data_IF_471822567995
#
_entry.id   IF_471822567995
#
_cell.length_a   1.000
_cell.length_b   1.000
_cell.length_c   1.000
_cell.angle_alpha   90.00
_cell.angle_beta   90.00
_cell.angle_gamma   90.00
#
_symmetry.space_group_name_H-M   'P 1'
#
loop_
_entity.id
_entity.type
_entity.pdbx_description
1 polymer ?
#
# COMPACT_ATOMS: atom_id res chain seq x y z
N UNK A 1 -53.98 -47.07 -0.12
CA UNK A 1 -52.80 -47.18 -0.53
C UNK A 1 -51.72 -48.16 -0.71
N UNK A 2 -51.46 -49.02 -1.61
CA UNK A 2 -50.36 -49.74 -1.41
C UNK A 2 -49.22 -50.03 -1.06
N UNK A 3 -49.02 -51.14 -0.02
CA UNK A 3 -47.95 -51.30 0.89
C UNK A 3 -46.93 -52.26 -0.23
N UNK A 4 -45.40 -51.84 -0.65
CA UNK A 4 -44.81 -52.32 -1.34
C UNK A 4 -43.48 -52.71 -0.58
N UNK A 5 -42.89 -53.62 -0.06
CA UNK A 5 -41.62 -54.26 0.82
C UNK A 5 -40.80 -54.89 -0.66
N UNK A 6 -39.65 -54.18 -0.54
CA UNK A 6 -38.64 -54.65 -0.71
C UNK A 6 -37.23 -55.51 0.61
N UNK A 7 -37.41 -56.42 -0.04
CA UNK A 7 -36.36 -57.57 1.04
C UNK A 7 -34.97 -57.50 0.25
N UNK A 8 -33.83 -57.61 0.99
CA UNK A 8 -32.83 -58.33 0.76
C UNK A 8 -31.83 -57.47 0.38
N UNK A 9 -30.34 -57.53 0.36
CA UNK A 9 -29.66 -57.73 1.17
C UNK A 9 -28.27 -57.94 1.30
N UNK A 10 -27.28 -57.90 2.89
CA UNK A 10 -26.22 -58.16 3.04
C UNK A 10 -24.90 -57.69 1.52
N UNK A 11 -23.94 -56.80 2.35
CA UNK A 11 -22.38 -57.29 2.68
C UNK A 11 -21.64 -56.51 3.61
N UNK A 12 -21.72 -56.87 4.71
CA UNK A 12 -20.55 -56.06 5.67
C UNK A 12 -19.02 -56.52 5.28
N UNK A 13 -17.56 -55.62 5.08
CA UNK A 13 -16.79 -56.17 4.46
C UNK A 13 -15.55 -54.70 4.60
N UNK A 14 -14.77 -54.10 5.00
CA UNK A 14 -13.86 -53.85 6.13
C UNK A 14 -12.80 -54.22 4.96
N UNK A 15 -12.04 -53.18 5.39
CA UNK A 15 -10.49 -52.96 4.53
C UNK A 15 -9.90 -52.40 3.56
N UNK A 16 -8.73 -51.08 3.54
CA UNK A 16 -7.70 -50.79 3.75
C UNK A 16 -7.18 -49.31 4.56
N UNK A 17 -6.84 -49.05 5.33
CA UNK A 17 -5.73 -48.14 5.59
C UNK A 17 -4.82 -48.29 4.73
N UNK A 18 -4.38 -47.28 3.92
CA UNK A 18 -3.05 -46.78 4.06
C UNK A 18 -2.78 -46.26 2.76
N UNK A 19 -2.50 -44.93 2.46
CA UNK A 19 -1.83 -43.74 1.46
C UNK A 19 -1.33 -42.56 2.32
N UNK A 20 -0.18 -42.99 3.43
CA UNK A 20 0.73 -41.85 3.73
C UNK A 20 1.22 -41.24 2.32
N UNK A 21 0.96 -40.00 2.25
CA UNK A 21 1.70 -38.98 1.14
C UNK A 21 2.32 -38.34 2.05
N UNK A 22 3.56 -38.88 2.64
CA UNK A 22 5.02 -37.80 3.19
C UNK A 22 5.14 -37.38 1.83
N UNK A 23 5.09 -36.14 1.39
CA UNK A 23 5.19 -35.21 0.79
C UNK A 23 5.87 -34.35 0.97
N UNK A 24 7.04 -34.24 2.13
CA UNK A 24 7.64 -33.29 1.85
C UNK A 24 7.94 -32.68 0.79
N UNK A 25 7.44 -31.54 0.26
CA UNK A 25 7.51 -31.03 -0.70
C UNK A 25 8.58 -29.53 -0.38
N UNK A 26 9.30 -28.57 -0.92
CA UNK A 26 10.07 -27.91 -0.68
C UNK A 26 8.61 -26.72 -0.01
N UNK A 27 8.92 -26.20 1.05
CA UNK A 27 7.92 -25.60 2.18
C UNK A 27 6.97 -24.46 0.97
N UNK A 28 5.65 -24.74 1.30
CA UNK A 28 4.76 -24.08 0.93
C UNK A 28 5.17 -22.41 1.41
N UNK A 29 5.74 -21.72 0.06
CA UNK A 29 6.13 -20.42 -0.29
C UNK A 29 5.22 -19.69 1.45
N UNK A 30 6.04 -19.05 2.25
CA UNK A 30 5.32 -18.09 3.48
C UNK A 30 4.25 -17.47 2.48
N UNK A 31 3.43 -17.49 3.12
CA UNK A 31 2.40 -15.84 2.88
C UNK A 31 3.26 -14.59 2.83
N UNK A 32 3.08 -14.15 1.87
CA UNK A 32 3.49 -12.76 1.71
C UNK A 32 2.99 -11.84 2.72
N UNK A 33 3.55 -10.95 3.73
CA UNK A 33 2.95 -10.16 4.88
C UNK A 33 2.01 -9.44 3.69
N UNK A 34 0.50 -9.56 4.30
CA UNK A 34 -0.28 -7.99 4.37
C UNK A 34 0.30 -6.92 4.50
N UNK A 35 0.30 -5.88 3.87
CA UNK A 35 0.26 -4.45 3.32
C UNK A 35 -0.23 -3.86 4.81
N UNK A 36 0.23 -3.16 5.67
CA UNK A 36 -0.39 -2.36 7.08
C UNK A 36 -0.35 -1.24 7.05
N UNK A 37 0.71 -0.37 5.91
CA UNK A 37 1.05 0.70 6.87
C UNK A 37 0.24 1.72 5.37
N UNK A 38 0.27 3.09 6.19
CA UNK A 38 0.39 4.11 4.83
C UNK A 38 1.43 5.30 4.70
N UNK A 39 2.66 4.92 5.51
CA UNK A 39 3.78 5.67 5.43
C UNK A 39 4.79 4.88 4.66
N UNK A 40 5.33 5.78 3.77
CA UNK A 40 5.98 5.31 2.54
C UNK A 40 7.19 6.06 2.70
N UNK A 41 8.78 5.42 3.02
CA UNK A 41 10.18 5.89 2.94
C UNK A 41 10.90 5.90 1.65
N UNK A 42 11.63 7.09 1.79
CA UNK A 42 12.56 6.67 0.16
C UNK A 42 13.21 5.11 -0.23
N UNK A 43 13.71 4.72 0.89
CA UNK A 43 14.22 3.09 1.19
C UNK A 43 12.46 2.19 0.40
N UNK A 44 11.89 2.44 0.81
CA UNK A 44 10.68 1.72 0.18
C UNK A 44 10.59 1.77 -1.17
N UNK A 45 10.82 2.86 -2.21
CA UNK A 45 10.59 3.34 -3.39
C UNK A 45 11.20 1.61 -3.95
N UNK A 46 12.77 1.40 -3.69
CA UNK A 46 12.81 -0.02 -4.21
C UNK A 46 12.87 -0.99 -3.29
N UNK A 47 11.97 -1.24 -2.57
CA UNK A 47 11.50 -2.68 -2.07
C UNK A 47 10.70 -3.56 -2.63
N UNK A 48 11.30 -4.86 -3.08
CA UNK A 48 10.79 -5.31 -4.02
C UNK A 48 9.27 -5.84 -3.99
N UNK A 49 8.90 -5.53 -2.64
CA UNK A 49 7.58 -5.55 -2.32
C UNK A 49 7.06 -4.55 -1.37
N UNK A 50 6.07 -4.00 -1.73
CA UNK A 50 5.67 -2.80 -1.21
C UNK A 50 4.97 -3.45 -0.01
N UNK A 51 4.71 -2.46 1.43
CA UNK A 51 4.43 -2.99 2.88
C UNK A 51 3.29 -1.86 2.64
N UNK A 52 2.67 -1.12 1.69
CA UNK A 52 2.06 0.07 1.64
C UNK A 52 0.59 -0.83 1.11
N UNK A 53 -0.88 -0.27 1.57
CA UNK A 53 -1.66 -0.52 1.01
C UNK A 53 -2.22 -0.15 -0.11
N UNK A 54 -1.41 1.13 -0.34
CA UNK A 54 -1.96 1.80 -1.91
C UNK A 54 -1.24 1.02 -2.95
N UNK A 55 0.42 0.97 -2.82
CA UNK A 55 0.76 0.45 -3.81
C UNK A 55 0.64 -1.18 -4.41
N UNK A 56 -0.56 -1.72 -3.39
CA UNK A 56 -1.34 -3.25 -3.54
C UNK A 56 -1.79 -3.03 -3.97
N UNK A 57 -2.82 -2.35 -3.65
CA UNK A 57 -4.19 -1.99 -4.65
C UNK A 57 -3.90 -1.71 -6.08
N UNK A 58 -3.05 -0.54 -6.23
CA UNK A 58 -3.17 -0.01 -7.21
C UNK A 58 -1.29 0.36 -7.70
N UNK A 59 -0.83 -0.69 -8.32
CA UNK A 59 0.72 -0.52 -8.14
C UNK A 59 1.45 0.82 -8.73
N UNK A 60 0.46 1.34 -8.95
CA UNK A 60 1.02 2.88 -10.28
C UNK A 60 1.08 3.82 -8.56
N UNK A 61 0.21 4.17 -8.00
CA UNK A 61 -0.20 4.95 -6.81
C UNK A 61 1.07 5.94 -6.59
N UNK A 62 2.18 5.51 -6.20
CA UNK A 62 3.25 6.53 -6.37
C UNK A 62 3.48 7.35 -7.05
N UNK A 63 3.55 6.79 -8.28
CA UNK A 63 4.28 7.61 -9.95
C UNK A 63 3.44 7.98 -9.95
N UNK A 64 2.07 8.14 -9.64
CA UNK A 64 1.13 9.05 -10.55
C UNK A 64 1.07 10.28 -9.55
N UNK A 65 0.84 9.60 -8.05
CA UNK A 65 0.96 10.70 -6.91
C UNK A 65 2.30 11.67 -7.34
N UNK A 66 3.15 11.48 -6.96
CA UNK A 66 4.70 11.96 -7.86
C UNK A 66 4.78 13.03 -8.92
N UNK A 67 4.23 12.56 -9.95
CA UNK A 67 3.73 13.01 -10.75
C UNK A 67 2.64 14.20 -10.83
N UNK A 68 1.74 14.30 -10.35
CA UNK A 68 0.69 15.47 -10.25
C UNK A 68 1.80 16.02 -9.06
N UNK A 69 2.34 16.20 -8.07
CA UNK A 69 3.43 17.14 -7.56
C UNK A 69 3.96 17.51 -8.47
N UNK A 70 4.60 17.07 -8.97
CA UNK A 70 5.50 17.86 -9.51
C UNK A 70 5.13 18.16 -10.99
N UNK A 71 4.12 17.93 -11.63
CA UNK A 71 3.03 18.83 -12.37
C UNK A 71 2.57 20.20 -12.15
N UNK A 72 2.35 20.08 -10.36
CA UNK A 72 1.74 21.43 -9.60
C UNK A 72 2.97 22.34 -9.08
N UNK A 73 4.35 21.88 -9.86
CA UNK A 73 5.41 23.10 -9.38
C UNK A 73 5.46 23.91 -10.65
N UNK A 74 5.93 25.55 -9.66
CA UNK A 74 6.18 26.41 -10.98
C UNK A 74 6.80 25.99 -12.06
N UNK A 75 6.78 26.86 -13.51
CA UNK A 75 7.27 26.74 -14.35
C UNK A 75 9.09 27.15 -14.18
N UNK A 76 10.10 26.30 -14.81
CA UNK A 76 11.28 26.41 -14.09
C UNK A 76 11.80 26.03 -12.65
N UNK A 77 10.99 25.40 -12.04
CA UNK A 77 11.39 24.17 -10.63
C UNK A 77 12.45 23.34 -11.18
N UNK A 78 13.38 22.90 -10.56
CA UNK A 78 14.11 21.71 -11.19
C UNK A 78 14.95 20.47 -9.81
N UNK A 79 15.22 20.01 -10.00
CA UNK A 79 15.17 18.78 -8.84
C UNK A 79 13.97 18.28 -8.29
N UNK A 80 14.19 17.01 -8.18
CA UNK A 80 12.39 16.42 -7.09
C UNK A 80 13.33 14.82 -6.27
N UNK A 81 13.33 15.07 -5.45
CA UNK A 81 13.71 14.12 -4.54
C UNK A 81 13.19 13.96 -3.33
N UNK A 82 12.36 12.52 -3.69
CA UNK A 82 11.18 12.01 -2.50
C UNK A 82 11.90 11.80 -1.02
N UNK A 83 11.56 12.66 -0.11
CA UNK A 83 11.70 12.14 1.27
C UNK A 83 10.91 11.01 1.99
N UNK A 84 9.41 11.09 1.96
CA UNK A 84 8.75 10.17 2.54
C UNK A 84 7.49 11.20 2.76
N UNK A 85 6.15 10.10 2.24
CA UNK A 85 4.65 9.89 2.24
C UNK A 85 4.23 9.70 3.89
N UNK A 86 3.19 10.18 4.40
CA UNK A 86 2.55 10.04 5.30
C UNK A 86 1.42 9.98 5.31
N UNK A 87 0.34 9.08 5.41
CA UNK A 87 -1.11 9.95 5.63
C UNK A 87 -1.81 9.70 7.08
N UNK A 88 -2.24 10.29 7.69
CA UNK A 88 -2.80 10.98 8.56
C UNK A 88 -3.89 11.31 8.76
N UNK A 89 -4.63 11.12 10.35
CA UNK A 89 -6.28 11.66 10.53
C UNK A 89 -5.76 12.49 11.64
N UNK A 90 -6.17 13.75 11.48
CA UNK A 90 -6.37 14.46 12.41
C UNK A 90 -6.85 14.43 13.71
N UNK A 91 -8.26 13.48 13.59
CA UNK A 91 -8.99 12.99 14.94
C UNK A 91 -9.28 11.82 14.40
N UNK A 92 -10.01 11.10 15.61
CA UNK A 92 -10.56 9.56 15.29
C UNK A 92 -12.03 9.66 14.12
N UNK A 93 -12.48 10.71 13.89
CA UNK A 93 -13.52 10.90 12.34
C UNK A 93 -13.08 12.21 11.92
N UNK A 94 -11.47 12.74 11.89
CA UNK A 94 -11.54 13.62 11.10
C UNK A 94 -10.99 13.13 9.50
N UNK A 95 -10.99 14.05 8.43
CA UNK A 95 -10.39 14.22 7.31
C UNK A 95 -9.15 13.47 7.34
N UNK A 96 -8.82 12.63 6.56
CA UNK A 96 -7.85 12.37 5.95
C UNK A 96 -6.64 12.60 5.20
N UNK A 97 -5.34 12.95 5.79
CA UNK A 97 -4.83 13.88 4.52
C UNK A 97 -3.51 12.56 4.20
N UNK A 98 -3.06 13.21 3.43
CA UNK A 98 -1.90 12.61 2.48
C UNK A 98 -0.77 14.04 2.80
N UNK A 99 0.32 13.83 2.88
CA UNK A 99 1.34 14.57 3.33
C UNK A 99 3.19 14.24 2.48
N UNK A 100 3.10 14.65 1.38
CA UNK A 100 4.63 14.16 0.84
C UNK A 100 5.45 15.57 1.23
N UNK A 101 6.98 14.63 1.63
CA UNK A 101 7.76 15.90 1.65
C UNK A 101 8.96 15.21 0.81
N UNK A 102 9.46 16.36 0.33
CA UNK A 102 10.40 16.65 -0.92
C UNK A 102 11.40 17.62 -1.11
N UNK A 103 12.35 17.11 -1.89
CA UNK A 103 13.12 18.47 -2.02
C UNK A 103 13.28 19.26 -3.21
N UNK A 104 13.39 20.08 -3.73
CA UNK A 104 13.10 20.73 -4.76
C UNK A 104 13.87 22.29 -5.04
N UNK A 105 14.24 22.56 -5.79
CA UNK A 105 14.67 24.10 -6.10
C UNK A 105 13.41 24.69 -7.10
N UNK A 106 12.54 26.16 -6.34
CA UNK A 106 11.84 26.56 -7.04
C UNK A 106 12.67 27.56 -8.20
N UNK A 107 11.99 28.04 -9.24
CA UNK A 107 12.48 29.15 -9.74
C UNK A 107 13.68 30.07 -9.44
N UNK A 108 14.60 30.26 -9.85
CA UNK A 108 15.86 31.18 -9.10
C UNK A 108 16.05 30.83 -7.50
N UNK A 109 15.83 30.46 -7.37
CA UNK A 109 16.03 29.55 -5.53
C UNK A 109 16.93 27.80 -5.48
N UNK A 110 17.77 27.99 -4.33
CA UNK A 110 17.89 26.55 -4.19
C UNK A 110 17.55 25.87 -3.79
N UNK A 111 17.68 24.48 -3.88
CA UNK A 111 16.76 23.31 -3.67
C UNK A 111 16.81 23.51 -2.08
N UNK A 112 15.96 22.82 -1.35
CA UNK A 112 15.10 22.97 -0.19
C UNK A 112 13.91 22.04 0.13
N UNK A 113 13.59 21.86 1.62
CA UNK A 113 12.53 21.09 1.61
C UNK A 113 11.32 21.74 1.50
N UNK A 114 10.41 20.79 0.82
CA UNK A 114 8.63 21.25 0.82
C UNK A 114 8.09 19.95 1.09
N UNK A 115 6.47 20.18 0.67
CA UNK A 115 5.60 19.70 1.72
C UNK A 115 4.16 19.92 0.86
N UNK A 116 4.11 18.67 0.06
CA UNK A 116 2.75 18.63 -0.76
C UNK A 116 1.53 18.03 0.14
N UNK A 117 0.26 18.39 0.20
CA UNK A 117 -0.61 18.44 1.09
C UNK A 117 -1.78 18.05 0.43
N UNK A 118 -2.50 16.85 0.80
CA UNK A 118 -4.09 16.59 -0.59
C UNK A 118 -5.30 16.11 0.97
N UNK A 119 -6.09 16.35 0.66
CA UNK A 119 -7.22 15.28 1.21
C UNK A 119 -7.08 14.00 0.78
N UNK A 120 -7.28 12.75 1.37
CA UNK A 120 -7.14 11.64 1.04
C UNK A 120 -7.83 10.59 1.19
N UNK A 121 -7.96 10.22 0.22
CA UNK A 121 -9.32 8.65 0.70
C UNK A 121 -8.63 6.97 0.37
N UNK A 122 -8.43 6.89 1.67
CA UNK A 122 -7.81 5.86 2.08
C UNK A 122 -8.51 4.07 1.26
N UNK A 123 -9.55 4.10 1.50
CA UNK A 123 -10.65 3.32 0.56
C UNK A 123 -9.75 3.12 -0.58
N UNK A 124 -9.72 4.04 -1.77
CA UNK A 124 -9.78 3.98 -2.50
C UNK A 124 -8.21 4.54 -3.02
N UNK A 125 -7.73 4.92 -2.34
CA UNK A 125 -6.06 5.66 -2.49
C UNK A 125 -6.11 6.61 -3.68
N UNK A 126 -7.34 7.68 -3.46
CA UNK A 126 -7.27 8.66 -4.05
C UNK A 126 -7.15 10.06 -3.04
N UNK A 127 -6.53 11.11 -4.12
CA UNK A 127 -6.40 12.50 -3.47
C UNK A 127 -7.35 13.46 -4.14
N UNK A 128 -7.39 14.54 -3.13
CA UNK A 128 -8.35 15.84 -3.66
C UNK A 128 -6.53 16.64 -4.80
N UNK A 129 -7.02 18.03 -4.44
CA UNK A 129 -6.35 18.66 -4.72
C UNK A 129 -5.12 19.35 -3.81
N UNK A 130 -3.89 19.06 -4.70
CA UNK A 130 -2.65 19.35 -3.94
C UNK A 130 -2.44 20.60 -3.52
N UNK A 131 -1.93 21.12 -2.61
CA UNK A 131 -0.99 22.25 -2.30
C UNK A 131 -0.23 22.28 -1.35
N UNK A 132 1.19 22.73 -2.37
CA UNK A 132 2.34 22.90 -2.35
C UNK A 132 2.97 23.76 -1.21
N UNK A 133 3.35 23.44 0.01
CA UNK A 133 4.13 24.81 0.69
C UNK A 133 5.34 24.21 0.71
N UNK A 134 6.42 25.75 1.08
CA UNK A 134 7.80 25.51 1.78
C UNK A 134 7.44 24.95 3.09
N UNK A 135 8.11 23.64 2.79
CA UNK A 135 8.40 22.62 4.44
C UNK A 135 8.86 23.54 5.76
N UNK A 136 9.13 23.57 7.30
CA UNK A 136 9.75 24.45 7.56
C UNK A 136 11.00 23.79 7.55
N UNK A 137 12.09 25.17 7.50
CA UNK A 137 13.56 24.96 7.25
C UNK A 137 13.91 23.66 8.56
N UNK A 138 14.92 23.39 8.16
CA UNK A 138 15.98 22.24 8.72
C UNK A 138 16.18 23.21 10.13
N UNK A 139 15.10 23.48 10.92
CA UNK A 139 15.72 23.93 12.71
C UNK A 139 15.08 23.03 13.54
N UNK A 140 14.50 21.67 13.57
CA UNK A 140 13.76 20.82 14.46
C UNK A 140 14.58 19.68 13.75
N UNK A 141 15.92 19.47 14.79
CA UNK A 141 16.32 18.58 15.56
C UNK A 141 16.37 19.15 16.83
N UNK A 142 15.43 17.86 18.20
CA UNK A 142 15.73 17.79 19.17
C UNK A 142 15.07 16.81 19.38
#
# INVERSE_FOLDING_TARGET
MKMKRNLSAVLAGATAITAALTACGPGTPEPKPTPTTYDIEKSDLTAPEPNDICRTRKPAFLRDLLLRITEGLPPGSSGFDFRNLSVDRSEPNGKWTVTVRFEAALPGETARIMRAVAAFDPENCTTGEWLVERGPGVDQQN
#
